data_IF_532012900278
#
_entry.id   IF_532012900278
#
_cell.length_a   1.000
_cell.length_b   1.000
_cell.length_c   1.000
_cell.angle_alpha   90.00
_cell.angle_beta   90.00
_cell.angle_gamma   90.00
#
_symmetry.space_group_name_H-M   'P 1'
#
loop_
_entity.id
_entity.type
_entity.pdbx_description
1 polymer ?
#
# COMPACT_ATOMS: atom_id res chain seq x y z
N UNK A 1 23.53 -14.10 -2.57
CA UNK A 1 23.03 -14.72 -3.20
C UNK A 1 21.84 -15.67 -2.70
N UNK A 2 20.75 -15.09 -2.90
CA UNK A 2 19.80 -15.39 -2.32
C UNK A 2 19.28 -17.14 -3.05
N UNK A 3 19.27 -18.42 -1.84
CA UNK A 3 19.15 -19.30 -2.29
C UNK A 3 17.26 -19.89 -3.15
N UNK A 4 17.49 -20.59 -3.87
CA UNK A 4 16.37 -20.56 -5.04
C UNK A 4 15.22 -21.38 -4.03
N UNK A 5 16.25 -22.18 -3.14
CA UNK A 5 15.51 -23.35 -1.80
C UNK A 5 14.35 -22.24 -1.40
N UNK A 6 14.79 -21.34 -0.74
CA UNK A 6 13.97 -20.71 0.42
C UNK A 6 12.46 -19.74 -0.51
N UNK A 7 12.80 -19.81 -1.55
CA UNK A 7 11.39 -19.66 -2.27
C UNK A 7 10.55 -20.28 -1.82
N UNK A 8 10.52 -21.75 -1.69
CA UNK A 8 9.78 -22.92 -1.69
C UNK A 8 9.65 -23.35 -0.21
N UNK A 9 9.80 -22.61 0.74
CA UNK A 9 9.32 -22.61 2.33
C UNK A 9 8.22 -21.28 2.51
N UNK A 10 7.37 -20.81 2.02
CA UNK A 10 6.29 -20.46 2.26
C UNK A 10 5.35 -21.02 2.60
N UNK A 11 4.01 -20.55 3.20
CA UNK A 11 3.27 -21.49 3.95
C UNK A 11 2.61 -22.22 2.69
N UNK A 12 2.66 -22.50 1.55
CA UNK A 12 2.05 -23.43 0.61
C UNK A 12 0.73 -24.72 1.01
N UNK A 13 0.60 -24.38 2.29
CA UNK A 13 -0.19 -25.15 2.84
C UNK A 13 -1.75 -25.40 2.18
N UNK A 14 -2.19 -23.88 2.34
CA UNK A 14 -3.29 -23.71 1.68
C UNK A 14 -3.83 -23.75 0.00
N UNK A 15 -2.42 -24.44 -0.83
CA UNK A 15 -2.79 -24.69 -2.00
C UNK A 15 -2.66 -26.13 -2.44
N UNK A 16 -2.44 -26.85 -1.10
CA UNK A 16 -2.79 -28.24 -0.95
C UNK A 16 -4.11 -29.06 -1.81
N UNK A 17 -4.84 -28.58 -2.39
CA UNK A 17 -6.05 -29.15 -2.98
C UNK A 17 -5.60 -28.73 -4.91
N UNK A 18 -4.86 -28.09 -5.02
CA UNK A 18 -4.68 -27.61 -5.90
C UNK A 18 -3.73 -28.15 -6.99
N UNK A 19 -3.90 -28.19 -8.10
CA UNK A 19 -2.81 -29.10 -9.22
C UNK A 19 -0.90 -28.64 -9.14
N UNK A 20 -0.35 -28.74 -9.86
CA UNK A 20 1.03 -28.21 -9.16
C UNK A 20 1.35 -27.45 -10.48
N UNK A 21 0.42 -27.75 -11.67
CA UNK A 21 0.59 -26.64 -12.52
C UNK A 21 -0.18 -25.20 -12.21
N UNK A 22 -1.18 -25.38 -11.51
CA UNK A 22 -2.00 -24.15 -11.06
C UNK A 22 -1.00 -23.56 -9.64
N UNK A 23 -0.06 -24.35 -9.34
CA UNK A 23 1.12 -23.52 -8.22
C UNK A 23 2.28 -22.75 -8.66
N UNK A 24 2.59 -23.42 -9.44
CA UNK A 24 3.35 -23.00 -10.79
C UNK A 24 2.32 -21.50 -11.24
N UNK A 25 1.72 -21.46 -12.22
CA UNK A 25 1.22 -20.32 -12.56
C UNK A 25 0.92 -19.18 -11.22
N UNK A 26 0.54 -19.96 -10.30
CA UNK A 26 0.07 -18.58 -9.13
C UNK A 26 1.60 -18.15 -8.92
N UNK A 27 2.53 -18.80 -8.35
CA UNK A 27 4.28 -18.55 -8.50
C UNK A 27 4.66 -17.48 -9.48
N UNK A 28 4.57 -18.31 -11.03
CA UNK A 28 4.99 -17.16 -12.07
C UNK A 28 4.25 -15.50 -11.89
N UNK A 29 2.94 -15.58 -11.87
CA UNK A 29 1.93 -14.22 -11.99
C UNK A 29 2.52 -13.64 -10.56
N UNK A 30 2.72 -14.53 -9.22
CA UNK A 30 3.45 -13.35 -7.84
C UNK A 30 4.96 -12.86 -8.50
N UNK A 31 5.65 -13.77 -8.94
CA UNK A 31 7.24 -13.13 -9.10
C UNK A 31 7.20 -12.15 -9.58
N UNK A 32 6.08 -11.47 -10.69
CA UNK A 32 5.85 -9.80 -11.32
C UNK A 32 5.71 -8.77 -10.01
N UNK A 33 5.55 -9.16 -9.38
CA UNK A 33 5.52 -8.17 -8.07
C UNK A 33 6.44 -8.13 -7.34
N UNK A 34 6.91 -6.71 -6.20
CA UNK A 34 8.22 -7.15 -5.68
C UNK A 34 7.04 -6.20 -3.88
N UNK A 35 7.80 -6.23 -3.18
CA UNK A 35 7.74 -5.85 -2.01
C UNK A 35 6.03 -5.79 -1.70
N UNK A 36 5.81 -4.61 -0.82
CA UNK A 36 3.98 -4.60 -0.34
C UNK A 36 3.47 -4.97 -1.46
N UNK A 37 3.78 -4.71 -2.70
CA UNK A 37 2.53 -5.01 -4.19
C UNK A 37 2.25 -6.21 -4.17
N UNK A 38 3.60 -7.22 -3.96
CA UNK A 38 3.18 -8.94 -4.06
C UNK A 38 2.58 -9.12 -2.83
N UNK A 39 2.70 -8.77 -1.64
CA UNK A 39 1.78 -8.93 -0.81
C UNK A 39 0.82 -8.90 -0.65
N UNK A 40 -0.05 -7.61 -0.96
CA UNK A 40 -1.45 -7.15 -1.71
C UNK A 40 -1.85 -7.83 -2.82
N UNK A 41 -0.83 -8.10 -3.57
CA UNK A 41 -2.02 -8.62 -4.97
C UNK A 41 -1.74 -10.24 -4.28
N UNK A 42 -1.02 -11.11 -3.63
CA UNK A 42 -1.12 -12.49 -3.04
C UNK A 42 -2.30 -12.37 -2.17
N UNK A 43 -2.68 -11.80 -0.99
CA UNK A 43 -3.72 -11.30 -0.44
C UNK A 43 -5.22 -11.71 -1.41
N UNK A 44 -5.38 -10.63 -2.35
CA UNK A 44 -6.13 -10.55 -3.53
C UNK A 44 -6.59 -11.94 -4.02
N UNK A 45 -5.18 -12.65 -4.32
CA UNK A 45 -5.75 -13.78 -5.50
C UNK A 45 -5.50 -15.08 -4.52
N UNK A 46 -5.17 -14.89 -3.14
CA UNK A 46 -5.47 -15.88 -2.05
C UNK A 46 -7.02 -15.82 -2.04
N UNK A 47 -8.27 -14.57 -2.15
CA UNK A 47 -9.15 -14.37 -1.58
C UNK A 47 -9.91 -15.28 -2.52
N UNK A 48 -9.47 -15.37 -4.22
CA UNK A 48 -10.57 -15.94 -5.25
C UNK A 48 -9.84 -17.32 -5.32
N UNK A 49 -9.10 -17.68 -5.08
CA UNK A 49 -8.18 -19.00 -4.61
C UNK A 49 -9.16 -19.82 -3.40
N UNK A 50 -9.49 -19.36 -2.74
CA UNK A 50 -10.09 -19.97 -1.93
C UNK A 50 -11.66 -19.99 -1.69
N UNK A 51 -12.26 -19.08 -2.66
CA UNK A 51 -13.53 -19.18 -3.05
C UNK A 51 -13.51 -19.99 -4.33
N UNK A 52 -12.87 -20.13 -4.73
CA UNK A 52 -12.89 -21.61 -5.81
C UNK A 52 -12.73 -22.73 -5.03
N UNK A 53 -11.87 -23.28 -3.60
CA UNK A 53 -11.51 -24.16 -3.15
C UNK A 53 -13.01 -24.69 -2.47
N UNK A 54 -13.51 -23.63 -1.91
CA UNK A 54 -14.79 -23.78 -1.66
C UNK A 54 -15.84 -24.17 -2.21
N UNK A 55 -16.15 -23.52 -3.80
CA UNK A 55 -17.00 -24.25 -4.72
C UNK A 55 -16.31 -24.86 -5.31
N UNK A 56 -15.37 -26.24 -4.73
CA UNK A 56 -14.91 -26.90 -5.62
C UNK A 56 -14.76 -26.99 -7.08
N UNK A 57 -14.28 -25.50 -7.59
CA UNK A 57 -13.94 -25.71 -8.89
C UNK A 57 -12.55 -25.05 -9.27
N UNK A 58 -11.80 -25.68 -10.17
CA UNK A 58 -10.27 -25.64 -10.67
C UNK A 58 -10.39 -24.48 -10.93
N UNK A 59 -9.48 -23.67 -10.44
CA UNK A 59 -9.55 -22.13 -11.24
C UNK A 59 -9.04 -22.40 -12.70
N UNK A 60 -7.93 -23.02 -13.22
CA UNK A 60 -7.83 -23.51 -14.67
C UNK A 60 -9.07 -23.37 -15.54
N UNK A 61 -9.89 -24.20 -14.63
CA UNK A 61 -11.21 -24.68 -15.49
C UNK A 61 -12.28 -23.56 -15.54
N UNK A 62 -11.67 -22.77 -15.00
CA UNK A 62 -12.64 -21.78 -14.38
C UNK A 62 -13.56 -20.92 -15.95
N UNK A 63 -14.80 -20.56 -16.27
CA UNK A 63 -15.45 -19.95 -17.26
C UNK A 63 -16.08 -18.41 -16.29
N UNK A 64 -16.30 -17.69 -17.68
CA UNK A 64 -17.19 -16.10 -17.59
C UNK A 64 -17.81 -15.96 -16.51
N UNK A 65 -19.03 -17.13 -16.13
CA UNK A 65 -19.80 -17.10 -15.75
C UNK A 65 -19.44 -17.35 -13.58
N UNK A 66 -18.01 -18.12 -13.52
CA UNK A 66 -17.78 -18.14 -12.50
C UNK A 66 -17.12 -16.87 -11.55
N UNK A 67 -16.69 -15.84 -12.91
CA UNK A 67 -16.05 -14.50 -12.32
C UNK A 67 -17.14 -13.50 -11.96
N UNK A 68 -18.46 -13.58 -12.73
CA UNK A 68 -19.76 -12.81 -12.39
C UNK A 68 -19.96 -13.84 -10.57
N UNK A 69 -19.99 -14.38 -10.96
CA UNK A 69 -20.47 -15.39 -9.19
C UNK A 69 -19.57 -14.85 -8.27
N UNK A 70 -18.13 -15.19 -8.49
CA UNK A 70 -17.10 -14.11 -7.96
C UNK A 70 -17.54 -12.73 -7.22
N UNK A 71 -17.53 -12.12 -8.71
CA UNK A 71 -17.68 -10.70 -7.92
C UNK A 71 -19.10 -10.32 -7.66
N UNK A 72 -20.45 -10.86 -7.51
CA UNK A 72 -21.71 -11.11 -7.35
C UNK A 72 -21.06 -11.32 -5.23
N UNK A 73 -20.33 -12.79 -4.79
CA UNK A 73 -20.29 -13.33 -4.07
C UNK A 73 -19.27 -12.28 -3.08
N UNK A 74 -18.55 -11.41 -3.36
CA UNK A 74 -17.89 -10.44 -3.06
C UNK A 74 -18.40 -9.25 -2.66
N UNK A 75 -19.28 -8.81 -3.69
CA UNK A 75 -20.44 -7.74 -3.24
C UNK A 75 -21.77 -8.35 -2.16
N UNK A 76 -22.40 -9.26 -2.11
CA UNK A 76 -23.21 -9.83 -1.63
C UNK A 76 -23.08 -10.17 -0.46
N UNK A 77 -22.33 -11.35 -0.30
CA UNK A 77 -22.12 -11.68 0.67
C UNK A 77 -21.12 -11.04 1.46
N UNK A 78 -20.08 -10.87 0.69
CA UNK A 78 -18.61 -10.80 2.11
C UNK A 78 -18.69 -9.04 1.95
N UNK A 79 -19.53 -8.01 1.20
CA UNK A 79 -20.12 -6.65 1.78
C UNK A 79 -18.63 -5.88 1.09
N UNK A 80 -17.87 -6.42 0.69
CA UNK A 80 -16.48 -5.80 0.73
C UNK A 80 -16.89 -4.09 -0.36
N UNK A 81 -15.83 -3.25 0.12
CA UNK A 81 -16.25 -1.88 -0.48
C UNK A 81 -15.96 -1.95 -2.04
N UNK A 82 -17.12 -1.27 -2.95
CA UNK A 82 -16.52 -1.10 -4.54
C UNK A 82 -15.22 -1.27 -4.99
N UNK A 83 -14.30 -0.16 -4.74
CA UNK A 83 -12.85 -0.46 -4.88
C UNK A 83 -12.09 -1.28 -4.09
N UNK A 84 -12.44 -2.22 -3.37
CA UNK A 84 -12.25 -3.61 -2.66
C UNK A 84 -12.20 -4.89 -4.07
N UNK A 85 -13.49 -4.69 -4.23
CA UNK A 85 -13.86 -5.73 -5.29
C UNK A 85 -13.65 -5.46 -6.43
N UNK A 86 -13.56 -4.23 -7.05
CA UNK A 86 -12.23 -3.53 -8.33
C UNK A 86 -11.00 -4.19 -8.23
N UNK A 87 -10.58 -3.55 -7.35
CA UNK A 87 -9.27 -4.40 -7.10
C UNK A 87 -9.11 -5.38 -7.29
N UNK A 88 -9.60 -6.43 -6.25
CA UNK A 88 -9.36 -7.97 -6.36
C UNK A 88 -10.24 -8.86 -7.65
N UNK A 89 -10.84 -8.43 -8.43
CA UNK A 89 -11.52 -8.78 -9.74
C UNK A 89 -9.93 -8.11 -10.66
N UNK A 90 -9.72 -7.14 -10.33
CA UNK A 90 -8.24 -6.71 -11.55
C UNK A 90 -7.24 -8.05 -10.97
N UNK A 91 -7.24 -8.30 -10.17
CA UNK A 91 -5.94 -9.43 -9.82
C UNK A 91 -6.74 -10.87 -10.04
N UNK A 92 -7.35 -10.98 -10.05
CA UNK A 92 -8.09 -12.75 -10.86
C UNK A 92 -7.84 -12.62 -12.18
N UNK A 93 -8.30 -11.64 -12.71
CA UNK A 93 -8.31 -10.68 -14.10
C UNK A 93 -6.44 -11.32 -14.71
N UNK A 94 -6.02 -10.20 -14.46
CA UNK A 94 -4.49 -9.74 -14.46
C UNK A 94 -3.86 -11.29 -14.42
N UNK A 95 -4.22 -12.64 -12.98
CA UNK A 95 -3.50 -14.08 -13.07
C UNK A 95 -3.71 -14.59 -14.37
N UNK A 96 -5.51 -14.74 -14.95
CA UNK A 96 -5.58 -15.24 -16.11
C UNK A 96 -4.90 -14.89 -17.21
N UNK A 97 -4.87 -13.58 -17.07
CA UNK A 97 -4.28 -13.18 -18.65
C UNK A 97 -2.30 -13.22 -18.67
N UNK A 98 -2.09 -13.89 -17.65
CA UNK A 98 -1.01 -14.12 -17.51
C UNK A 98 -0.97 -15.76 -17.90
N UNK A 99 -2.06 -16.64 -17.48
CA UNK A 99 -2.10 -17.99 -17.92
C UNK A 99 -2.06 -17.75 -19.05
N UNK A 100 -2.81 -16.81 -19.89
CA UNK A 100 -3.15 -17.25 -21.54
C UNK A 100 -1.29 -16.74 -21.92
N UNK A 101 -0.88 -16.04 -21.37
CA UNK A 101 0.55 -15.25 -22.01
C UNK A 101 1.14 -17.22 -21.85
N UNK A 102 1.47 -17.80 -20.72
CA UNK A 102 2.37 -18.89 -20.21
C UNK A 102 1.67 -20.13 -20.68
N UNK A 103 0.48 -20.04 -22.05
CA UNK A 103 0.16 -20.73 -23.06
C UNK A 103 -1.07 -22.01 -21.58
N UNK A 104 -1.06 -21.72 -20.54
CA UNK A 104 -1.84 -22.64 -19.93
C UNK A 104 -3.52 -22.58 -20.38
N UNK A 105 -4.10 -21.27 -20.74
CA UNK A 105 -5.51 -21.27 -20.79
C UNK A 105 -5.27 -20.60 -22.57
N UNK A 106 -5.89 -21.26 -23.31
CA UNK A 106 -6.39 -20.66 -24.82
C UNK A 106 -6.90 -19.17 -24.72
N UNK A 107 -7.86 -18.96 -23.60
CA UNK A 107 -8.54 -17.47 -23.51
C UNK A 107 -8.75 -17.43 -22.11
N UNK A 108 -8.83 -15.97 -21.55
CA UNK A 108 -9.21 -15.42 -20.27
C UNK A 108 -10.59 -15.84 -19.81
N UNK A 109 -11.19 -16.04 -19.23
CA UNK A 109 -12.24 -16.41 -18.58
C UNK A 109 -12.76 -15.01 -18.47
N UNK A 110 -11.76 -14.19 -17.36
CA UNK A 110 -12.20 -12.57 -17.11
C UNK A 110 -12.26 -11.57 -18.39
N UNK A 111 -12.26 -11.87 -19.65
CA UNK A 111 -11.57 -10.96 -20.47
C UNK A 111 -13.36 -10.31 -20.92
N UNK A 112 -14.62 -11.21 -20.95
CA UNK A 112 -15.46 -10.14 -21.17
C UNK A 112 -16.55 -10.23 -19.93
N UNK A 113 -15.82 -10.17 -18.76
CA UNK A 113 -16.53 -9.83 -17.92
C UNK A 113 -16.46 -8.48 -17.08
N UNK A 114 -17.35 -7.66 -17.25
CA UNK A 114 -17.82 -6.62 -16.61
C UNK A 114 -17.01 -6.28 -15.33
N UNK A 115 -16.30 -5.05 -16.02
CA UNK A 115 -15.17 -4.39 -14.72
C UNK A 115 -16.51 -3.97 -12.78
N UNK A 116 -16.38 -4.06 -12.09
CA UNK A 116 -17.49 -3.49 -10.62
C UNK A 116 -16.66 -2.27 -10.89
N UNK A 117 -17.67 -1.20 -11.33
CA UNK A 117 -17.91 0.49 -11.43
C UNK A 117 -17.40 0.72 -9.69
N UNK A 118 -16.51 1.97 -9.27
CA UNK A 118 -16.33 2.75 -8.16
C UNK A 118 -16.69 3.84 -8.19
N UNK A 119 -17.58 4.56 -7.64
CA UNK A 119 -18.15 5.59 -7.35
C UNK A 119 -16.76 6.33 -7.73
N UNK A 120 -16.88 7.54 -8.37
CA UNK A 120 -15.58 8.54 -8.46
C UNK A 120 -15.26 9.38 -7.26
N UNK A 121 -16.47 9.62 -6.39
CA UNK A 121 -16.36 10.50 -5.27
C UNK A 121 -15.75 9.80 -4.22
N UNK A 122 -14.90 10.58 -3.66
CA UNK A 122 -14.43 9.70 -2.27
C UNK A 122 -15.58 10.19 -0.81
N UNK A 123 -15.74 9.09 -0.56
CA UNK A 123 -16.63 9.05 0.97
C UNK A 123 -16.32 9.61 2.23
N UNK A 124 -14.93 10.13 1.73
CA UNK A 124 -14.14 10.74 3.08
C UNK A 124 -14.33 12.30 2.74
N UNK A 125 -14.59 13.15 3.56
CA UNK A 125 -14.41 14.16 3.84
C UNK A 125 -13.08 14.65 4.04
N UNK A 126 -12.53 15.64 3.96
CA UNK A 126 -11.08 16.39 4.05
C UNK A 126 -11.77 17.12 5.30
N UNK A 127 -10.90 17.48 5.88
CA UNK A 127 -10.88 18.38 7.02
C UNK A 127 -11.19 19.94 6.05
N UNK A 128 -11.93 20.71 6.56
CA UNK A 128 -12.35 22.24 6.04
C UNK A 128 -11.23 23.23 7.17
N UNK A 129 -10.94 24.33 6.60
CA UNK A 129 -9.71 25.06 7.13
C UNK A 129 -9.91 25.02 8.79
N UNK A 130 -11.02 25.64 8.93
CA UNK A 130 -11.10 25.56 10.59
C UNK A 130 -10.57 24.15 11.60
N UNK A 131 -11.51 23.00 10.85
CA UNK A 131 -11.27 21.92 11.39
C UNK A 131 -9.74 21.49 11.42
N UNK A 132 -8.77 21.98 10.44
CA UNK A 132 -7.37 21.92 9.83
C UNK A 132 -6.59 22.49 11.01
N UNK A 133 -6.73 24.03 10.98
CA UNK A 133 -6.54 25.29 12.25
C UNK A 133 -6.20 24.44 13.47
N UNK A 134 -7.84 24.01 14.00
CA UNK A 134 -7.91 23.59 15.32
C UNK A 134 -6.72 22.00 15.63
N UNK A 135 -6.64 21.40 14.83
CA UNK A 135 -5.66 20.45 14.75
C UNK A 135 -4.35 20.42 15.11
N UNK A 136 -4.18 21.34 14.19
CA UNK A 136 -2.68 22.16 14.03
C UNK A 136 -2.20 22.93 15.51
N UNK A 137 -3.72 23.77 16.01
CA UNK A 137 -3.10 24.51 17.55
C UNK A 137 -3.00 23.41 17.99
N UNK A 138 -3.71 22.14 18.55
CA UNK A 138 -3.70 20.86 19.56
C UNK A 138 -2.39 20.47 19.54
N UNK A 139 -1.97 20.02 18.28
CA UNK A 139 -0.68 19.42 18.00
C UNK A 139 0.19 20.08 18.40
N UNK A 140 0.41 21.41 18.44
CA UNK A 140 1.26 22.30 19.00
C UNK A 140 1.56 22.51 20.29
N UNK A 141 0.45 22.15 21.35
CA UNK A 141 -0.09 21.94 22.75
C UNK A 141 0.14 20.80 23.34
N UNK A 142 0.35 19.57 22.30
CA UNK A 142 1.35 18.23 22.55
C UNK A 142 2.18 18.30 23.30
N UNK A 143 2.27 16.87 24.48
CA UNK A 143 3.84 17.04 24.98
C UNK A 143 4.24 16.54 24.33
N UNK A 144 3.88 15.60 22.72
CA UNK A 144 4.68 15.69 22.30
C UNK A 144 5.16 16.43 21.02
N UNK A 145 6.24 16.83 20.54
CA UNK A 145 7.32 17.96 19.87
C UNK A 145 6.96 17.31 17.97
N UNK A 146 6.86 15.94 18.11
CA UNK A 146 6.73 15.39 16.97
C UNK A 146 4.93 15.58 15.95
N UNK A 147 3.90 15.56 17.01
CA UNK A 147 2.70 15.74 16.65
C UNK A 147 2.86 17.08 15.78
N UNK A 148 2.94 17.94 16.25
CA UNK A 148 3.14 19.33 14.91
C UNK A 148 3.93 19.35 14.20
N UNK A 149 5.22 18.53 13.99
CA UNK A 149 5.71 18.69 12.79
C UNK A 149 4.84 17.48 12.07
N UNK A 150 4.34 16.35 12.45
CA UNK A 150 3.57 15.28 11.61
C UNK A 150 2.64 15.82 10.84
N UNK A 151 1.54 16.98 11.88
CA UNK A 151 0.53 16.99 11.45
C UNK A 151 0.75 18.31 10.22
N UNK A 152 1.89 19.02 10.45
CA UNK A 152 2.24 20.21 9.46
C UNK A 152 3.25 19.43 8.35
N UNK A 153 3.56 18.53 8.29
CA UNK A 153 4.08 17.95 6.88
C UNK A 153 2.58 17.21 6.16
N UNK A 154 2.27 16.59 6.82
CA UNK A 154 0.98 15.89 6.13
C UNK A 154 -0.51 16.86 5.77
N UNK A 155 -0.47 18.04 6.37
CA UNK A 155 -1.57 18.79 6.00
C UNK A 155 -1.10 20.10 4.90
N UNK A 156 0.22 20.74 5.35
CA UNK A 156 1.02 21.98 4.62
C UNK A 156 1.75 21.34 3.66
N UNK A 157 2.42 20.22 3.74
CA UNK A 157 3.20 19.90 2.35
C UNK A 157 2.91 18.70 1.85
N UNK A 158 1.31 18.15 2.18
CA UNK A 158 0.53 16.87 1.37
C UNK A 158 1.44 15.98 1.50
N UNK A 159 2.56 15.56 2.28
CA UNK A 159 3.57 14.24 1.79
C UNK A 159 1.89 13.53 2.54
N UNK A 160 2.55 12.09 2.37
CA UNK A 160 2.35 10.81 2.27
C UNK A 160 2.19 10.34 4.11
N UNK A 161 1.40 9.80 4.63
CA UNK A 161 2.22 8.86 6.60
C UNK A 161 3.91 8.43 6.16
N UNK A 162 3.92 7.62 5.38
CA UNK A 162 4.74 7.04 5.20
C UNK A 162 6.41 8.11 4.84
N UNK A 163 6.20 9.17 3.57
CA UNK A 163 6.80 9.37 3.49
C UNK A 163 7.70 10.77 4.48
N UNK A 164 6.46 11.45 5.47
CA UNK A 164 6.42 12.04 6.45
C UNK A 164 6.95 11.24 7.87
N UNK A 165 6.97 9.82 8.20
CA UNK A 165 7.27 8.91 9.34
C UNK A 165 8.73 8.50 8.79
N UNK A 166 9.30 8.98 7.89
CA UNK A 166 10.57 8.61 7.29
C UNK A 166 11.51 9.37 7.07
N UNK A 167 10.73 10.88 6.92
CA UNK A 167 11.81 12.04 7.18
C UNK A 167 12.39 12.08 8.22
N UNK A 168 14.10 12.66 7.84
CA UNK A 168 15.26 12.54 8.71
C UNK A 168 15.90 13.73 9.08
N UNK A 169 16.72 14.43 9.69
CA UNK A 169 17.18 15.58 10.17
C UNK A 169 17.68 15.64 9.00
N UNK A 170 18.76 14.66 8.44
CA UNK A 170 19.41 14.93 7.44
C UNK A 170 19.11 14.90 6.57
N UNK A 171 17.90 14.50 5.90
CA UNK A 171 17.19 15.43 4.51
C UNK A 171 16.96 16.60 4.88
N UNK A 172 16.63 17.61 6.06
CA UNK A 172 16.92 18.86 5.69
C UNK A 172 18.16 19.72 4.93
N UNK A 173 17.58 20.37 3.78
CA UNK A 173 18.33 20.85 3.28
C UNK A 173 18.60 22.55 3.00
N UNK A 174 19.22 23.10 2.13
CA UNK A 174 19.20 24.59 1.40
C UNK A 174 19.36 24.54 0.11
N UNK A 175 18.60 24.87 -0.40
CA UNK A 175 18.76 24.73 -1.94
C UNK A 175 18.23 26.66 -2.58
N UNK A 176 18.91 26.90 -3.19
CA UNK A 176 18.94 28.16 -3.79
C UNK A 176 18.64 29.69 -2.42
N UNK A 177 18.69 29.49 -1.75
CA UNK A 177 18.17 30.38 -0.23
C UNK A 177 16.66 29.86 0.70
N UNK A 178 16.42 28.74 0.09
CA UNK A 178 15.28 28.21 0.51
C UNK A 178 15.70 27.09 1.30
N UNK A 179 15.34 26.71 2.36
CA UNK A 179 14.51 25.63 3.19
C UNK A 179 13.84 24.66 2.54
N UNK A 180 14.31 23.14 2.19
CA UNK A 180 13.97 22.14 1.51
C UNK A 180 14.13 20.75 2.38
N UNK A 181 13.39 19.79 2.17
CA UNK A 181 13.02 18.35 2.87
C UNK A 181 13.02 17.68 1.86
N UNK A 182 14.25 16.76 1.42
CA UNK A 182 14.51 15.89 0.42
C UNK A 182 13.48 14.51 0.90
N UNK A 183 12.56 14.16 0.22
CA UNK A 183 11.59 12.58 0.32
C UNK A 183 11.96 12.06 -0.88
N UNK A 184 11.96 10.62 -0.27
CA UNK A 184 11.72 9.24 -1.10
C UNK A 184 10.50 9.17 -1.22
N UNK A 185 9.88 9.00 -2.51
CA UNK A 185 8.52 8.90 -2.51
C UNK A 185 8.31 7.40 -3.09
N UNK A 186 7.63 6.88 -3.80
CA UNK A 186 7.14 5.75 -4.13
C UNK A 186 8.14 5.73 -5.46
N UNK A 187 8.33 4.25 -5.79
CA UNK A 187 9.46 3.58 -6.63
C UNK A 187 11.07 4.80 -6.51
N UNK A 188 11.23 4.76 -5.04
CA UNK A 188 12.71 5.59 -5.27
C UNK A 188 12.84 7.06 -5.75
N UNK A 189 11.89 7.46 -6.19
CA UNK A 189 11.82 8.96 -6.71
C UNK A 189 12.46 9.57 -5.36
N UNK A 190 13.34 10.54 -5.90
CA UNK A 190 13.70 11.71 -4.30
C UNK A 190 13.17 13.10 -4.78
N UNK A 191 12.77 13.60 -4.26
CA UNK A 191 12.01 14.80 -4.88
C UNK A 191 12.34 15.84 -3.67
N UNK A 192 12.41 17.18 -3.84
CA UNK A 192 13.01 18.50 -2.30
C UNK A 192 11.83 19.37 -3.00
N UNK A 193 11.10 19.35 -1.58
CA UNK A 193 9.85 19.98 -1.31
C UNK A 193 10.62 21.49 -0.29
N UNK A 194 10.11 22.52 -0.64
CA UNK A 194 10.62 23.65 -0.42
C UNK A 194 9.49 23.99 0.73
N UNK A 195 10.40 24.39 2.39
CA UNK A 195 9.29 24.55 3.43
C UNK A 195 8.65 25.39 3.53
N UNK A 196 7.75 25.75 3.98
CA UNK A 196 7.32 27.39 4.03
C UNK A 196 7.37 27.56 5.48
N UNK A 197 8.03 28.48 5.50
CA UNK A 197 8.39 29.13 6.38
C UNK A 197 8.34 28.81 8.29
N UNK A 198 6.37 28.82 8.15
CA UNK A 198 5.92 28.14 9.53
C UNK A 198 6.41 26.68 10.04
N UNK A 199 6.34 25.83 8.88
CA UNK A 199 6.93 24.29 8.85
C UNK A 199 8.02 24.01 8.90
N UNK A 200 9.48 25.24 8.62
CA UNK A 200 10.70 25.36 8.84
C UNK A 200 11.06 25.75 9.68
N UNK A 201 10.03 26.49 10.82
CA UNK A 201 10.03 26.63 12.21
C UNK A 201 9.98 25.64 12.97
N UNK A 202 8.82 24.79 12.78
CA UNK A 202 8.26 24.10 13.09
C UNK A 202 9.02 22.53 13.16
N UNK A 203 10.19 22.30 12.14
CA UNK A 203 10.82 21.33 11.90
C UNK A 203 12.46 21.45 12.86
N UNK A 204 12.43 22.59 12.95
CA UNK A 204 13.91 23.73 13.32
C UNK A 204 14.16 23.79 14.99
N UNK A 205 12.90 24.45 15.87
CA UNK A 205 12.84 24.06 17.43
C UNK A 205 12.80 22.74 17.53
N UNK A 206 12.83 21.85 16.85
CA UNK A 206 12.32 20.21 17.60
C UNK A 206 13.31 19.27 17.19
N UNK A 207 14.21 18.76 17.69
CA UNK A 207 15.21 17.86 18.07
C UNK A 207 14.26 16.85 17.40
N UNK A 208 14.33 16.50 16.19
CA UNK A 208 13.39 15.65 14.94
C UNK A 208 14.29 14.25 15.28
N UNK A 209 13.43 13.35 15.58
CA UNK A 209 12.39 12.15 16.16
C UNK A 209 12.92 11.02 14.98
N UNK A 210 13.70 10.08 15.44
CA UNK A 210 13.74 8.93 14.56
C UNK A 210 12.26 8.29 14.39
N UNK A 211 11.68 7.63 13.93
CA UNK A 211 10.18 6.91 13.97
C UNK A 211 10.91 5.89 13.08
N UNK A 212 11.07 4.84 14.28
CA UNK A 212 11.95 3.26 13.41
C UNK A 212 10.81 2.64 13.39
N UNK A 213 10.99 1.27 12.58
CA UNK A 213 10.25 0.08 12.62
C UNK A 213 9.63 -0.05 14.03
N UNK A 214 8.07 0.17 13.97
CA UNK A 214 7.33 -0.33 14.87
C UNK A 214 7.42 0.74 17.15
N UNK A 215 8.47 1.57 17.06
CA UNK A 215 8.18 2.42 18.01
C UNK A 215 8.80 3.61 17.89
N UNK A 216 8.41 4.49 18.38
CA UNK A 216 8.35 6.10 18.56
C UNK A 216 9.53 6.05 19.29
N UNK A 217 10.93 6.26 19.52
CA UNK A 217 11.34 6.38 20.41
C UNK A 217 12.18 8.25 19.89
N UNK A 218 12.16 8.45 20.87
CA UNK A 218 12.54 9.79 21.32
C UNK A 218 14.02 10.11 21.27
N UNK A 219 14.39 10.13 20.74
CA UNK A 219 16.07 10.51 20.91
C UNK A 219 16.49 12.05 21.66
N UNK A 220 16.50 11.94 22.62
CA UNK A 220 16.45 13.16 23.70
C UNK A 220 18.53 12.49 23.70
N UNK A 221 19.12 13.75 22.54
CA UNK A 221 20.64 13.63 22.34
C UNK A 221 20.86 14.66 23.85
N UNK A 222 21.86 13.53 25.03
CA UNK A 222 22.78 14.41 25.45
C UNK A 222 23.43 15.72 25.18
N UNK A 223 22.97 16.55 25.74
CA UNK A 223 23.92 17.90 25.33
C UNK A 223 23.89 18.72 27.03
N UNK A 224 24.08 18.11 27.77
CA UNK A 224 24.58 19.29 28.89
C UNK A 224 25.65 18.85 29.15
N UNK A 225 26.77 19.60 29.06
CA UNK A 225 28.21 19.20 29.52
C UNK A 225 29.26 20.37 28.91
N UNK A 226 29.14 21.58 28.77
CA UNK A 226 30.36 22.15 29.28
C UNK A 226 30.36 23.35 29.34
#
# INVERSE_FOLDING_TARGET
MMNFADLASAPCDRLAPFTEQLRLAVAAYLARFKGSSRCHTESDLRCYLSWCSQHRLDPLAARRPHLELYIRWMQEIRRFKPSTVSRRFSVAAGFYRTCVIDGLLEHSPAEHVRRPSVPAESPTLGFTHLQFEALLTVARESSSPCDFALVAMLGLLGLRIFEATRAEIADLGEEHGHRVLRVCGKGTKVVLIPLPPAVGRAMAGQRIIYFGRGNIRLCRSAIDGA
#
